data_IF_244977225438
#
_entry.id   IF_244977225438
#
_cell.length_a   1.000
_cell.length_b   1.000
_cell.length_c   1.000
_cell.angle_alpha   90.00
_cell.angle_beta   90.00
_cell.angle_gamma   90.00
#
_symmetry.space_group_name_H-M   'P 1'
#
loop_
_entity.id
_entity.type
_entity.pdbx_description
1 polymer ?
#
# COMPACT_ATOMS: atom_id res chain seq x y z
N UNK A 1 -0.86 29.14 25.03
CA UNK A 1 0.46 28.10 25.17
C UNK A 1 -0.14 26.85 24.47
N UNK A 2 -1.01 25.71 25.12
CA UNK A 2 -1.53 24.95 24.51
C UNK A 2 -1.52 24.64 22.99
N UNK A 3 -2.16 25.51 22.42
CA UNK A 3 -2.69 25.97 21.02
C UNK A 3 -1.48 26.06 20.30
N UNK A 4 -0.49 26.94 20.60
CA UNK A 4 0.92 26.97 19.78
C UNK A 4 1.98 25.35 20.18
N UNK A 5 1.74 24.70 21.16
CA UNK A 5 2.69 23.36 21.28
C UNK A 5 2.33 22.69 20.16
N UNK A 6 1.07 22.87 19.82
CA UNK A 6 -0.29 22.02 19.16
C UNK A 6 0.15 22.12 17.04
N UNK A 7 0.61 23.80 17.12
CA UNK A 7 0.56 24.05 15.68
C UNK A 7 2.25 24.16 15.55
N UNK A 8 2.89 24.07 16.14
CA UNK A 8 4.63 23.79 16.34
C UNK A 8 4.87 22.09 15.97
N UNK A 9 4.31 21.59 16.62
CA UNK A 9 4.27 19.77 16.40
C UNK A 9 3.74 19.32 15.20
N UNK A 10 2.49 20.50 14.66
CA UNK A 10 1.70 19.99 12.87
C UNK A 10 2.69 20.23 12.03
N UNK A 11 3.51 21.62 11.88
CA UNK A 11 4.64 22.44 11.18
C UNK A 11 5.50 21.37 10.88
N UNK A 12 5.95 20.69 12.35
CA UNK A 12 7.49 19.73 12.27
C UNK A 12 6.66 18.51 11.64
N UNK A 13 6.04 17.90 11.75
CA UNK A 13 5.33 17.15 10.68
C UNK A 13 5.17 17.27 9.65
N UNK A 14 4.36 17.97 9.17
CA UNK A 14 4.51 19.03 7.48
C UNK A 14 5.58 18.87 6.83
N UNK A 15 6.93 19.20 7.39
CA UNK A 15 8.23 19.54 7.00
C UNK A 15 8.74 18.19 6.98
N UNK A 16 9.15 17.76 8.33
CA UNK A 16 9.37 15.96 8.30
C UNK A 16 8.78 14.89 6.94
N UNK A 17 7.34 15.25 6.62
CA UNK A 17 6.91 14.51 5.61
C UNK A 17 7.15 15.38 4.01
N UNK A 18 7.69 16.39 4.25
CA UNK A 18 7.76 17.15 2.89
C UNK A 18 9.35 16.28 2.49
N UNK A 19 10.03 16.25 3.36
CA UNK A 19 11.76 15.71 3.34
C UNK A 19 11.07 14.32 2.99
N UNK A 20 10.82 13.89 3.95
CA UNK A 20 10.87 12.18 4.02
C UNK A 20 9.81 11.19 2.64
N UNK A 21 8.79 12.17 1.95
CA UNK A 21 7.95 11.38 0.89
C UNK A 21 9.04 11.43 -0.14
N UNK A 22 9.90 12.13 -0.59
CA UNK A 22 10.63 12.21 -1.82
C UNK A 22 11.94 10.84 -1.58
N UNK A 23 12.18 11.30 -0.57
CA UNK A 23 13.21 9.96 -0.11
C UNK A 23 12.75 8.51 -0.21
N UNK A 24 11.54 8.21 0.30
CA UNK A 24 11.00 7.02 0.81
C UNK A 24 10.35 6.51 -0.56
N UNK A 25 9.70 7.65 -1.76
CA UNK A 25 9.00 7.31 -3.11
C UNK A 25 10.39 6.77 -3.71
N UNK A 26 11.62 7.55 -3.76
CA UNK A 26 12.91 7.38 -4.57
C UNK A 26 13.61 5.94 -4.17
N UNK A 27 13.51 5.52 -2.65
CA UNK A 27 13.87 4.51 -2.69
C UNK A 27 13.08 3.36 -2.30
N UNK A 28 11.50 3.70 -2.41
CA UNK A 28 10.53 2.64 -2.94
C UNK A 28 10.80 2.08 -4.66
N UNK A 29 10.59 3.44 -5.43
CA UNK A 29 11.12 3.15 -6.70
C UNK A 29 12.11 2.20 -7.44
N UNK A 30 13.54 2.28 -6.81
CA UNK A 30 14.49 1.25 -7.06
C UNK A 30 14.43 -0.17 -6.39
N UNK A 31 13.65 -0.72 -5.58
CA UNK A 31 12.98 -1.52 -5.42
C UNK A 31 12.08 -2.34 -5.66
N UNK A 32 11.02 -1.34 -6.49
CA UNK A 32 10.06 -1.97 -6.94
C UNK A 32 10.05 -2.76 -8.13
N UNK A 33 10.65 -2.57 -8.72
CA UNK A 33 10.64 -3.95 -9.84
C UNK A 33 10.66 -5.70 -9.62
N UNK A 34 12.04 -5.73 -8.41
CA UNK A 34 11.74 -7.16 -7.06
C UNK A 34 10.21 -7.09 -6.51
N UNK A 35 9.93 -5.89 -6.69
CA UNK A 35 8.61 -5.87 -5.33
C UNK A 35 7.51 -6.74 -6.41
N UNK A 36 7.26 -5.98 -7.50
CA UNK A 36 6.32 -6.30 -8.85
C UNK A 36 6.23 -7.83 -9.37
N UNK A 37 7.80 -8.41 -9.41
CA UNK A 37 8.30 -9.79 -9.78
C UNK A 37 7.51 -10.64 -8.94
N UNK A 38 7.82 -10.69 -7.59
CA UNK A 38 7.36 -11.13 -6.22
C UNK A 38 5.86 -11.67 -6.32
N UNK A 39 5.55 -9.95 -6.26
CA UNK A 39 3.84 -9.72 -6.37
C UNK A 39 3.34 -11.02 -7.62
N UNK A 40 3.89 -10.99 -8.38
CA UNK A 40 3.40 -11.33 -9.51
C UNK A 40 3.46 -12.47 -9.88
N UNK A 41 4.70 -13.19 -9.11
CA UNK A 41 4.32 -14.68 -8.77
C UNK A 41 3.37 -15.22 -7.95
N UNK A 42 3.02 -14.62 -6.90
CA UNK A 42 1.85 -15.08 -5.80
C UNK A 42 0.84 -14.82 -6.53
N UNK A 43 0.25 -13.79 -7.10
CA UNK A 43 -0.67 -13.65 -8.12
C UNK A 43 -1.30 -14.52 -8.91
N UNK A 44 0.19 -15.13 -9.86
CA UNK A 44 -0.20 -15.98 -11.00
C UNK A 44 0.33 -17.54 -10.49
N UNK A 45 0.61 -17.89 -8.93
CA UNK A 45 -0.20 -19.01 -8.58
C UNK A 45 -1.62 -19.14 -8.29
N UNK A 46 -1.96 -17.78 -7.56
CA UNK A 46 -3.71 -17.71 -7.32
C UNK A 46 -3.81 -17.92 -8.23
N UNK A 47 -3.83 -17.33 -9.43
CA UNK A 47 -4.90 -17.18 -10.55
C UNK A 47 -4.99 -18.67 -11.32
N UNK A 48 -3.71 -19.20 -11.29
CA UNK A 48 -3.52 -20.79 -11.56
C UNK A 48 -4.35 -21.61 -11.02
N UNK A 49 -4.15 -21.68 -9.84
CA UNK A 49 -5.09 -22.59 -9.04
C UNK A 49 -5.88 -22.42 -8.04
N UNK A 50 -6.49 -21.11 -8.65
CA UNK A 50 -8.05 -20.92 -7.91
C UNK A 50 -9.19 -20.55 -9.59
N UNK A 51 -8.62 -20.15 -10.32
CA UNK A 51 -9.18 -19.27 -11.52
C UNK A 51 -9.14 -20.08 -12.85
N UNK A 52 -7.83 -20.87 -12.74
CA UNK A 52 -7.29 -22.02 -13.71
C UNK A 52 -7.32 -21.01 -14.99
N UNK A 53 -6.50 -20.15 -14.76
CA UNK A 53 -5.72 -19.11 -15.94
C UNK A 53 -5.12 -19.78 -16.60
N UNK A 54 -4.79 -19.74 -17.68
CA UNK A 54 -3.35 -20.28 -18.62
C UNK A 54 -1.76 -19.27 -18.00
N UNK A 55 -1.68 -18.88 -17.16
CA UNK A 55 -0.34 -18.49 -17.42
C UNK A 55 0.81 -18.78 -17.73
N UNK A 56 1.71 -18.62 -18.43
CA UNK A 56 2.88 -19.44 -19.05
C UNK A 56 4.11 -18.73 -18.31
N UNK A 57 4.21 -17.40 -17.69
CA UNK A 57 5.02 -16.72 -17.46
C UNK A 57 4.76 -15.26 -16.52
N UNK A 58 5.23 -14.62 -15.89
CA UNK A 58 5.15 -13.67 -15.21
C UNK A 58 6.58 -12.56 -16.04
N UNK A 59 5.93 -11.55 -16.41
CA UNK A 59 7.13 -10.37 -16.86
C UNK A 59 6.83 -8.82 -16.08
N UNK A 60 8.10 -9.00 -15.95
CA UNK A 60 8.16 -7.20 -15.36
C UNK A 60 9.07 -6.64 -16.27
N UNK A 61 8.75 -5.40 -16.35
CA UNK A 61 9.57 -4.12 -17.46
C UNK A 61 10.23 -3.34 -16.38
N UNK A 62 11.32 -3.00 -16.42
CA UNK A 62 11.37 -1.90 -15.68
C UNK A 62 11.71 -0.83 -16.55
N UNK A 63 11.20 0.23 -16.70
CA UNK A 63 10.96 1.77 -17.98
C UNK A 63 10.69 2.63 -16.79
N UNK A 64 11.23 3.83 -17.99
CA UNK A 64 11.44 5.48 -16.90
C UNK A 64 12.35 5.61 -15.98
N UNK A 65 12.39 7.12 -15.91
CA UNK A 65 13.27 7.36 -15.27
C UNK A 65 13.05 7.21 -13.45
N UNK A 66 13.74 6.45 -12.62
CA UNK A 66 13.75 5.67 -11.34
C UNK A 66 12.66 4.32 -11.74
N UNK A 67 12.52 3.74 -12.57
CA UNK A 67 11.58 2.75 -12.64
C UNK A 67 9.71 3.45 -12.79
N UNK A 68 9.63 4.10 -12.66
CA UNK A 68 8.27 5.48 -12.66
C UNK A 68 7.05 4.77 -13.28
N UNK A 69 7.53 3.97 -14.84
CA UNK A 69 7.14 3.41 -16.02
C UNK A 69 6.63 1.90 -15.76
N UNK A 70 7.38 1.24 -14.69
CA UNK A 70 7.20 -0.28 -14.93
C UNK A 70 5.83 -0.92 -14.98
N UNK A 71 5.98 -1.97 -15.88
CA UNK A 71 4.61 -2.62 -15.91
C UNK A 71 5.55 -3.99 -15.86
N UNK A 72 4.00 -4.20 -14.74
CA UNK A 72 4.04 -6.32 -14.57
C UNK A 72 2.82 -6.89 -15.77
N UNK A 73 3.11 -8.04 -15.96
CA UNK A 73 2.01 -8.85 -16.63
C UNK A 73 2.47 -10.32 -16.30
N UNK A 74 1.14 -10.95 -17.44
CA UNK A 74 1.74 -12.06 -17.41
C UNK A 74 1.38 -12.56 -19.03
N UNK A 75 2.29 -13.49 -19.48
CA UNK A 75 2.44 -13.94 -20.85
C UNK A 75 1.06 -15.29 -20.84
N UNK A 76 0.15 -14.83 -21.69
CA UNK A 76 -1.20 -15.86 -22.17
C UNK A 76 -1.18 -15.97 -23.48
N UNK A 77 -1.32 -17.63 -23.92
CA UNK A 77 -1.03 -18.13 -24.99
C UNK A 77 0.30 -17.04 -25.99
N UNK A 78 0.94 -16.91 -24.91
CA UNK A 78 2.31 -16.42 -26.35
C UNK A 78 2.50 -14.97 -26.27
N UNK A 79 1.60 -14.50 -25.84
CA UNK A 79 1.11 -13.40 -25.87
C UNK A 79 1.32 -12.06 -24.08
N UNK A 80 2.48 -11.35 -23.88
CA UNK A 80 2.42 -10.47 -22.65
C UNK A 80 1.35 -9.83 -22.86
N UNK A 81 0.36 -9.56 -21.44
CA UNK A 81 -0.53 -8.87 -21.57
C UNK A 81 -0.13 -7.69 -20.30
N UNK A 82 -0.02 -6.78 -20.32
CA UNK A 82 1.09 -6.02 -19.17
C UNK A 82 -0.18 -4.93 -18.57
N UNK A 83 0.62 -3.95 -17.38
CA UNK A 83 -0.49 -3.05 -17.32
C UNK A 83 0.78 -2.46 -16.07
N UNK A 84 0.39 -1.24 -16.26
CA UNK A 84 1.39 -0.15 -15.29
C UNK A 84 1.05 -0.54 -14.13
N UNK A 85 2.25 -0.81 -13.07
CA UNK A 85 2.39 -1.49 -11.64
C UNK A 85 2.57 -0.30 -11.03
N UNK A 86 3.49 0.94 -11.56
CA UNK A 86 4.16 1.42 -10.80
C UNK A 86 3.20 2.75 -9.51
N UNK A 87 2.27 3.03 -10.07
CA UNK A 87 0.99 4.28 -9.86
C UNK A 87 0.38 3.53 -8.46
N UNK A 88 0.27 2.13 -9.21
CA UNK A 88 -0.86 1.17 -7.99
C UNK A 88 0.28 1.27 -6.46
N UNK A 89 1.44 0.60 -6.71
CA UNK A 89 2.34 -0.13 -5.72
C UNK A 89 3.14 1.56 -4.91
N UNK A 90 3.39 2.44 -5.33
CA UNK A 90 3.79 3.90 -4.79
C UNK A 90 3.33 4.04 -3.25
N UNK A 91 2.00 3.46 -3.38
CA UNK A 91 1.36 3.73 -1.81
C UNK A 91 2.12 3.28 -0.88
N UNK A 92 2.93 2.40 -0.80
CA UNK A 92 3.75 1.72 0.19
C UNK A 92 4.93 2.64 0.22
N UNK A 93 5.59 3.56 -0.47
CA UNK A 93 6.50 4.16 -0.36
C UNK A 93 5.89 5.81 0.24
N UNK A 94 4.72 6.05 0.21
CA UNK A 94 3.58 7.25 0.66
C UNK A 94 3.50 6.92 2.67
N UNK A 95 2.99 5.78 2.44
CA UNK A 95 3.15 4.92 3.94
C UNK A 95 4.18 4.95 4.76
N UNK A 96 5.22 4.54 4.17
CA UNK A 96 6.31 4.45 4.85
C UNK A 96 6.82 6.00 5.16
N UNK A 97 6.57 6.78 4.63
CA UNK A 97 6.83 8.27 4.86
C UNK A 97 6.31 9.31 6.26
N UNK A 98 4.58 8.77 5.64
CA UNK A 98 3.58 9.02 7.17
C UNK A 98 4.56 8.12 8.36
N UNK A 99 4.89 7.07 8.44
CA UNK A 99 4.94 6.70 9.24
C UNK A 99 6.76 7.47 9.98
N UNK A 100 6.78 7.34 9.37
CA UNK A 100 8.40 7.91 9.42
C UNK A 100 8.60 9.28 9.91
N UNK A 101 7.38 10.11 9.51
CA UNK A 101 7.27 11.09 9.59
C UNK A 101 6.57 11.10 11.22
N UNK A 102 6.30 10.31 11.50
CA UNK A 102 5.28 10.34 12.78
C UNK A 102 5.83 10.53 14.18
N UNK A 103 6.57 11.47 14.34
CA UNK A 103 7.44 11.72 15.85
C UNK A 103 7.30 10.95 17.01
N UNK A 104 6.16 10.51 17.19
CA UNK A 104 5.42 10.27 18.71
C UNK A 104 5.45 8.75 18.91
N UNK A 105 5.76 7.70 17.76
CA UNK A 105 6.10 6.04 17.99
C UNK A 105 7.05 5.74 18.24
N UNK A 106 7.30 5.28 20.11
CA UNK A 106 8.51 4.24 19.80
C UNK A 106 8.90 3.57 19.04
N UNK A 107 10.32 2.80 18.47
CA UNK A 107 10.99 2.28 17.40
C UNK A 107 10.07 1.11 16.91
N UNK A 108 9.72 0.07 18.04
CA UNK A 108 8.97 -1.34 18.01
C UNK A 108 7.83 -0.63 17.79
N UNK A 109 7.00 0.14 17.77
CA UNK A 109 5.50 0.41 17.17
C UNK A 109 5.55 0.81 15.80
N UNK A 110 6.95 1.68 15.27
CA UNK A 110 7.04 1.94 14.31
C UNK A 110 7.26 0.83 13.48
N UNK A 111 8.49 0.01 13.80
CA UNK A 111 8.39 -1.05 13.12
C UNK A 111 7.55 -2.17 12.69
N UNK A 112 6.96 -2.42 13.98
CA UNK A 112 5.65 -3.57 13.99
C UNK A 112 4.55 -2.64 13.00
N UNK A 113 4.08 -1.49 13.02
CA UNK A 113 3.13 -0.57 12.38
C UNK A 113 3.47 -0.34 11.05
N UNK A 114 4.79 -0.30 10.65
CA UNK A 114 5.11 -0.02 9.58
C UNK A 114 5.20 -1.70 8.93
N UNK A 115 5.39 -2.74 8.91
CA UNK A 115 5.52 -3.71 8.62
C UNK A 115 4.26 -4.45 8.90
N UNK A 116 3.39 -4.22 9.27
CA UNK A 116 2.28 -4.53 9.50
C UNK A 116 1.15 -3.88 8.40
N UNK A 117 1.14 -2.82 8.02
CA UNK A 117 0.49 -1.83 6.53
C UNK A 117 1.31 -2.04 5.68
N UNK A 118 2.64 -2.93 5.47
CA UNK A 118 3.23 -3.32 4.03
C UNK A 118 2.29 -3.84 3.80
N UNK A 119 2.09 -5.26 5.15
CA UNK A 119 1.48 -6.44 4.34
C UNK A 119 0.24 -6.26 4.12
N UNK A 120 -0.46 -5.12 4.49
CA UNK A 120 -1.89 -5.21 4.18
C UNK A 120 -2.17 -4.42 2.56
N UNK A 121 -0.87 -3.45 2.31
CA UNK A 121 -0.94 -2.95 1.31
C UNK A 121 -0.58 -3.98 0.17
N UNK A 122 0.74 -4.75 0.57
CA UNK A 122 1.03 -5.93 -0.14
C UNK A 122 -0.33 -6.64 -0.71
N UNK A 123 -1.02 -6.73 0.38
CA UNK A 123 -2.27 -8.12 0.19
C UNK A 123 -3.27 -7.57 -0.38
N UNK A 124 -3.53 -5.80 -0.60
CA UNK A 124 -4.79 -5.33 -1.11
C UNK A 124 -3.99 -5.52 -2.59
N UNK A 125 -2.83 -5.11 -3.42
CA UNK A 125 -2.37 -5.20 -4.93
C UNK A 125 -2.53 -6.89 -4.72
N UNK A 126 -2.07 -7.56 -4.16
CA UNK A 126 -2.20 -8.94 -4.52
C UNK A 126 -3.85 -8.84 -5.11
N UNK A 127 -4.65 -9.08 -4.11
CA UNK A 127 -6.14 -8.95 -4.12
C UNK A 127 -6.82 -8.49 -5.84
N UNK A 128 -6.20 -6.90 -5.94
CA UNK A 128 -6.26 -6.27 -7.04
C UNK A 128 -5.70 -6.63 -8.02
N UNK A 129 -4.50 -7.11 -8.49
CA UNK A 129 -4.62 -8.38 -9.65
C UNK A 129 -5.20 -9.38 -10.02
N UNK A 130 -5.44 -10.11 -8.95
CA UNK A 130 -6.22 -11.16 -8.77
C UNK A 130 -7.50 -11.09 -9.70
N UNK A 131 -7.82 -10.18 -9.00
CA UNK A 131 -9.95 -9.53 -9.25
C UNK A 131 -9.30 -8.58 -10.94
N UNK A 132 -8.56 -8.29 -11.12
CA UNK A 132 -8.49 -7.68 -12.70
C UNK A 132 -8.56 -8.19 -13.57
N UNK A 133 -7.68 -9.77 -13.12
CA UNK A 133 -7.56 -10.67 -14.51
C UNK A 133 -8.61 -11.52 -14.32
N UNK A 134 -9.36 -11.88 -13.32
CA UNK A 134 -9.95 -13.16 -13.46
C UNK A 134 -11.33 -12.26 -13.80
N UNK A 135 -11.46 -11.26 -13.44
CA UNK A 135 -12.71 -10.15 -14.16
C UNK A 135 -12.68 -9.21 -15.47
N UNK A 136 -11.74 -9.68 -16.04
CA UNK A 136 -10.98 -8.90 -17.34
C UNK A 136 -12.22 -8.81 -18.30
N UNK A 137 -12.49 -10.32 -18.74
CA UNK A 137 -13.92 -9.94 -19.25
C UNK A 137 -14.95 -9.35 -19.27
N UNK A 138 -15.54 -9.33 -18.04
CA UNK A 138 -16.50 -8.46 -17.58
C UNK A 138 -16.26 -6.86 -17.31
N UNK A 139 -15.27 -6.56 -17.09
CA UNK A 139 -14.24 -5.35 -17.27
C UNK A 139 -14.19 -4.66 -18.16
N UNK A 140 -14.19 -5.22 -19.79
CA UNK A 140 -14.46 -4.52 -20.71
C UNK A 140 -15.69 -4.20 -20.74
N UNK A 141 -16.65 -4.24 -20.39
CA UNK A 141 -18.19 -3.99 -20.77
C UNK A 141 -18.14 -2.10 -19.55
N UNK A 142 -17.58 -2.25 -18.50
CA UNK A 142 -17.56 -1.21 -17.70
C UNK A 142 -16.58 -0.72 -16.48
N UNK A 143 -15.96 -0.09 -16.79
CA UNK A 143 -14.57 0.78 -16.17
C UNK A 143 -14.56 1.17 -14.68
N UNK A 144 -15.81 1.47 -14.58
CA UNK A 144 -16.28 2.45 -13.27
C UNK A 144 -15.41 1.59 -11.88
N UNK A 145 -16.23 0.27 -11.88
CA UNK A 145 -15.59 -0.32 -10.85
C UNK A 145 -13.89 -0.11 -10.53
N UNK A 146 -13.11 -0.24 -11.41
CA UNK A 146 -11.73 -0.10 -11.40
C UNK A 146 -11.36 1.48 -10.82
N UNK A 147 -12.33 2.12 -11.46
CA UNK A 147 -11.58 3.93 -10.92
C UNK A 147 -12.13 3.73 -9.75
N UNK A 148 -13.30 3.37 -9.23
CA UNK A 148 -13.76 3.19 -7.62
C UNK A 148 -13.09 2.45 -6.96
N UNK A 149 -11.94 1.28 -7.09
CA UNK A 149 -10.81 0.66 -6.47
C UNK A 149 -9.75 1.12 -6.62
N UNK A 150 -9.19 1.61 -7.65
CA UNK A 150 -7.95 2.55 -7.03
C UNK A 150 -8.41 3.63 -6.37
N UNK A 151 -8.99 4.33 -6.30
CA UNK A 151 -9.05 5.38 -6.07
C UNK A 151 -9.16 5.23 -4.26
N UNK A 152 -9.60 3.70 -3.56
CA UNK A 152 -9.90 3.45 -2.32
C UNK A 152 -7.96 3.07 -1.60
N UNK A 153 -7.47 2.27 -3.20
CA UNK A 153 -6.02 1.83 -2.68
C UNK A 153 -4.66 3.48 -2.74
N UNK A 154 -5.74 4.35 -3.01
CA UNK A 154 -5.12 5.64 -2.94
C UNK A 154 -5.14 6.46 -1.57
N UNK A 155 -6.26 6.26 -1.00
CA UNK A 155 -6.49 6.62 0.24
C UNK A 155 -6.02 5.74 1.38
N UNK A 156 -5.93 4.32 1.01
CA UNK A 156 -5.26 3.24 1.69
C UNK A 156 -4.40 3.65 3.30
N UNK A 157 -3.14 4.00 2.55
CA UNK A 157 -2.00 4.65 2.88
C UNK A 157 -2.46 5.33 4.50
N UNK A 158 -3.23 6.82 3.92
CA UNK A 158 -3.97 7.64 5.20
C UNK A 158 -4.74 6.68 6.22
N UNK A 159 -5.60 6.12 5.59
CA UNK A 159 -6.23 5.20 6.89
C UNK A 159 -5.56 4.37 7.59
N UNK A 160 -4.94 3.44 7.17
CA UNK A 160 -3.75 2.58 7.30
C UNK A 160 -2.57 3.19 8.62
N UNK A 161 -2.41 4.52 8.29
CA UNK A 161 -1.37 5.54 9.04
C UNK A 161 -2.28 5.71 10.01
N UNK A 162 -3.35 6.30 10.13
CA UNK A 162 -4.49 6.73 10.76
C UNK A 162 -4.41 6.03 11.98
N UNK A 163 -4.82 4.45 11.73
CA UNK A 163 -5.31 3.19 12.63
C UNK A 163 -3.74 2.81 13.03
N UNK A 164 -2.71 2.59 12.67
CA UNK A 164 -1.68 2.18 13.11
C UNK A 164 -0.87 2.92 14.26
N UNK A 165 -0.80 4.01 13.66
CA UNK A 165 0.14 5.47 14.92
C UNK A 165 -0.81 5.60 15.59
N UNK A 166 -2.46 5.90 15.39
CA UNK A 166 -3.11 6.60 16.52
C UNK A 166 -3.84 5.43 17.32
N UNK A 167 -4.26 4.43 17.16
CA UNK A 167 -4.59 3.18 17.87
C UNK A 167 -4.91 3.34 19.64
N UNK A 168 -4.02 3.38 19.94
CA UNK A 168 -3.87 3.71 21.40
C UNK A 168 -4.62 5.25 21.52
N UNK A 169 -4.93 5.92 20.81
CA UNK A 169 -5.79 7.41 20.88
C UNK A 169 -7.07 7.70 20.71
N UNK A 170 -7.59 6.06 20.05
CA UNK A 170 -8.55 5.94 19.53
C UNK A 170 -9.68 5.68 21.02
N UNK A 171 -10.90 6.33 21.18
CA UNK A 171 -11.89 6.13 22.35
C UNK A 171 -11.83 4.41 22.28
N UNK A 172 -12.37 3.53 21.67
CA UNK A 172 -13.07 2.60 21.43
C UNK A 172 -11.53 1.45 21.77
N UNK A 173 -10.38 2.18 21.91
CA UNK A 173 -9.15 0.89 21.65
C UNK A 173 -8.79 1.46 23.46
N UNK A 174 -9.81 1.93 24.20
CA UNK A 174 -9.47 1.70 25.59
C UNK A 174 -10.21 0.32 26.02
N UNK A 175 -9.32 -0.41 26.89
CA UNK A 175 -10.30 -1.51 27.80
C UNK A 175 -11.31 -0.87 28.21
N UNK A 176 -12.68 -1.28 28.84
CA UNK A 176 -13.64 -0.72 29.53
C UNK A 176 -12.67 -1.33 31.16
N UNK A 177 -11.83 -0.35 32.01
CA UNK A 177 -10.91 -0.50 33.01
C UNK A 177 -12.60 0.31 34.06
N UNK A 178 -13.21 -0.86 34.51
CA UNK A 178 -13.57 -0.99 35.97
C UNK A 178 -14.35 0.29 36.36
N UNK A 179 -15.51 0.81 36.28
CA UNK A 179 -16.35 1.18 37.64
C UNK A 179 -16.50 0.42 37.82
N UNK A 180 -16.55 -0.43 39.01
CA UNK A 180 -17.11 -1.23 39.72
C UNK A 180 -15.61 -1.82 40.92
N UNK A 181 -15.41 -1.01 41.60
CA UNK A 181 -15.15 -1.24 42.87
C UNK A 181 -14.79 -0.45 44.28
N UNK A 182 -16.23 0.02 44.35
CA UNK A 182 -16.33 1.25 45.57
C UNK A 182 -17.70 0.89 46.10
N UNK A 183 -18.09 -0.79 46.61
CA UNK A 183 -19.04 -0.58 47.59
C UNK A 183 -18.93 -1.19 48.74
#
# INVERSE_FOLDING_TARGET
MAQELTVRRFIWFCVKLFVLAPVCLCLWWQIMPAYALGLGHVTAFILRAIFGYPIQGVVVHAQGVMNVDTVMGYVVMGQPNTLPIAQLVSNIGTFCALMLATGRLGFRRLALGTAAGIAILAFTHAAYLVTFYSLAKTIARDQTYFVAFAQVLLTLPFILWIVLAFWDQMPWAKPATSQETDK
#
